data_IF_019758801669
#
_entry.id   IF_019758801669
#
_cell.length_a   1.000
_cell.length_b   1.000
_cell.length_c   1.000
_cell.angle_alpha   90.00
_cell.angle_beta   90.00
_cell.angle_gamma   90.00
#
_symmetry.space_group_name_H-M   'P 1'
#
loop_
_entity.id
_entity.type
_entity.pdbx_description
1 polymer ?
#
# COMPACT_ATOMS: atom_id res chain seq x y z
N UNK A 1 -16.29 -7.64 -15.22
CA UNK A 1 -17.24 -6.46 -14.57
C UNK A 1 -18.22 -5.57 -15.74
N UNK A 2 -19.35 -5.52 -15.16
CA UNK A 2 -20.79 -4.78 -16.34
C UNK A 2 -19.91 -3.98 -16.01
N UNK A 3 -20.12 -2.82 -17.21
CA UNK A 3 -20.20 -1.48 -17.82
C UNK A 3 -21.43 -0.89 -17.20
N UNK A 4 -22.88 -1.08 -17.01
CA UNK A 4 -23.75 -1.16 -16.09
C UNK A 4 -23.51 -0.68 -14.34
N UNK A 5 -22.61 -1.41 -13.87
CA UNK A 5 -22.19 -1.43 -12.22
C UNK A 5 -21.49 0.24 -11.97
N UNK A 6 -20.47 -0.17 -13.17
CA UNK A 6 -19.14 1.57 -12.33
C UNK A 6 -20.27 2.71 -13.03
N UNK A 7 -21.16 2.45 -13.68
CA UNK A 7 -22.19 3.74 -13.94
C UNK A 7 -22.80 3.98 -13.36
N UNK A 8 -23.56 2.88 -12.38
CA UNK A 8 -24.44 3.02 -11.52
C UNK A 8 -23.58 3.65 -10.23
N UNK A 9 -22.41 3.25 -9.57
CA UNK A 9 -21.38 3.39 -8.92
C UNK A 9 -20.97 4.89 -8.93
N UNK A 10 -20.83 5.65 -10.52
CA UNK A 10 -20.18 6.85 -10.39
C UNK A 10 -21.64 7.88 -10.68
N UNK A 11 -22.45 7.49 -11.05
CA UNK A 11 -24.32 7.89 -10.59
C UNK A 11 -24.51 8.48 -9.39
N UNK A 12 -23.97 7.52 -8.68
CA UNK A 12 -24.54 7.46 -7.03
C UNK A 12 -23.62 8.34 -6.26
N UNK A 13 -22.22 7.89 -6.78
CA UNK A 13 -21.34 8.39 -6.01
C UNK A 13 -21.25 10.22 -6.58
N UNK A 14 -21.73 10.21 -7.86
CA UNK A 14 -21.66 12.35 -7.95
C UNK A 14 -22.52 13.06 -7.60
N UNK A 15 -23.47 12.45 -6.16
CA UNK A 15 -24.09 13.61 -5.53
C UNK A 15 -22.86 14.12 -4.58
N UNK A 16 -23.52 15.61 -4.17
CA UNK A 16 -22.65 16.83 -3.06
C UNK A 16 -22.45 15.75 -2.02
N UNK A 17 -23.19 14.85 -1.41
CA UNK A 17 -22.64 14.52 0.27
C UNK A 17 -21.03 13.78 0.13
N UNK A 18 -21.07 13.23 -1.38
CA UNK A 18 -19.84 12.72 -1.72
C UNK A 18 -18.37 13.49 -2.66
N UNK A 19 -18.90 15.11 -2.23
CA UNK A 19 -17.70 15.63 -3.19
C UNK A 19 -16.53 14.88 -3.05
N UNK A 20 -15.76 15.06 -4.16
CA UNK A 20 -14.23 14.70 -4.47
C UNK A 20 -14.31 13.29 -4.38
N UNK A 21 -15.24 12.33 -4.54
CA UNK A 21 -15.30 10.75 -4.85
C UNK A 21 -14.80 10.93 -6.43
N UNK A 22 -14.39 9.64 -6.61
CA UNK A 22 -13.68 8.96 -7.68
C UNK A 22 -13.90 8.02 -7.93
N UNK A 23 -14.41 7.39 -9.10
CA UNK A 23 -14.66 6.17 -9.16
C UNK A 23 -13.40 5.10 -10.77
N UNK A 24 -12.43 4.89 -10.26
CA UNK A 24 -11.57 4.33 -11.33
C UNK A 24 -11.62 2.99 -11.72
N UNK A 25 -11.08 2.51 -12.74
CA UNK A 25 -11.16 1.11 -13.02
C UNK A 25 -10.18 0.85 -13.67
N UNK A 26 -9.18 -0.05 -13.27
CA UNK A 26 -7.67 -0.29 -14.06
C UNK A 26 -7.98 -1.45 -14.54
N UNK A 27 -7.09 -1.53 -15.74
CA UNK A 27 -7.08 -2.49 -16.51
C UNK A 27 -5.62 -3.15 -16.20
N UNK A 28 -5.30 -4.36 -16.40
CA UNK A 28 -6.23 -5.40 -17.20
C UNK A 28 -7.12 -6.32 -16.82
N UNK A 29 -7.01 -5.88 -15.83
CA UNK A 29 -8.21 -7.01 -13.97
C UNK A 29 -9.22 -5.96 -14.47
N UNK A 30 -10.07 -5.00 -14.95
CA UNK A 30 -10.96 -4.15 -14.12
C UNK A 30 -11.71 -4.23 -12.47
N UNK A 31 -10.02 -4.02 -12.35
CA UNK A 31 -10.54 -4.00 -11.04
C UNK A 31 -10.98 -2.44 -10.63
N UNK A 32 -12.08 -2.33 -10.02
CA UNK A 32 -13.17 -0.87 -9.49
C UNK A 32 -12.19 -0.05 -8.46
N UNK A 33 -12.30 0.99 -8.27
CA UNK A 33 -11.62 1.52 -6.94
C UNK A 33 -12.94 2.74 -6.87
N UNK A 34 -13.17 2.36 -5.71
CA UNK A 34 -13.74 4.34 -5.15
C UNK A 34 -13.11 4.90 -4.60
N UNK A 35 -12.59 6.17 -4.61
CA UNK A 35 -11.76 6.86 -3.47
C UNK A 35 -13.11 7.75 -3.28
N UNK A 36 -12.68 7.85 -2.01
CA UNK A 36 -13.91 9.30 -1.08
C UNK A 36 -13.45 10.04 0.00
N UNK A 37 -13.09 11.19 0.07
CA UNK A 37 -12.75 11.84 1.29
C UNK A 37 -13.02 11.13 2.58
N UNK A 38 -12.25 11.36 3.37
CA UNK A 38 -12.27 10.93 4.84
C UNK A 38 -13.74 11.46 5.27
N UNK A 39 -14.69 12.23 5.51
CA UNK A 39 -15.56 13.17 6.08
C UNK A 39 -16.62 12.31 5.50
N UNK A 40 -16.44 12.13 3.80
CA UNK A 40 -17.82 11.06 3.29
C UNK A 40 -17.19 9.73 3.83
N UNK A 41 -16.36 8.70 3.87
CA UNK A 41 -15.62 7.38 4.32
C UNK A 41 -16.73 6.42 4.92
N UNK A 42 -17.55 6.92 6.25
CA UNK A 42 -18.58 6.08 6.54
C UNK A 42 -19.83 6.32 6.18
N UNK A 43 -20.09 7.03 5.57
CA UNK A 43 -21.29 7.03 4.86
C UNK A 43 -21.39 6.13 3.36
N UNK A 44 -20.49 6.24 2.45
CA UNK A 44 -20.00 5.86 1.53
C UNK A 44 -19.86 4.16 1.61
N UNK A 45 -19.87 4.03 2.68
CA UNK A 45 -19.53 2.16 3.09
C UNK A 45 -20.59 1.84 3.73
N UNK A 46 -21.42 2.88 4.23
CA UNK A 46 -22.54 2.76 4.38
C UNK A 46 -24.32 2.49 3.46
N UNK A 47 -23.81 3.21 2.74
CA UNK A 47 -24.28 3.18 1.31
C UNK A 47 -23.82 1.98 0.40
N UNK A 48 -22.98 1.79 0.42
CA UNK A 48 -22.44 0.22 -0.37
C UNK A 48 -22.69 -1.18 0.54
N UNK A 49 -22.73 -0.86 1.82
CA UNK A 49 -23.65 -2.03 2.17
C UNK A 49 -25.00 -2.38 2.04
N UNK A 50 -25.94 -0.90 2.29
CA UNK A 50 -26.98 -1.13 2.20
C UNK A 50 -27.86 -1.06 0.83
N UNK A 51 -27.20 -0.01 -0.17
CA UNK A 51 -28.04 -0.15 -1.42
C UNK A 51 -27.53 -0.66 -2.17
N UNK A 52 -25.57 -0.59 -2.26
CA UNK A 52 -25.22 -2.17 -3.33
C UNK A 52 -25.12 -3.30 -2.65
N UNK A 53 -25.55 -3.54 -1.92
CA UNK A 53 -25.27 -5.11 -1.28
C UNK A 53 -23.81 -5.56 -1.25
N UNK A 54 -22.88 -5.04 -0.91
CA UNK A 54 -21.85 -5.21 -0.28
C UNK A 54 -21.82 -5.42 1.14
N UNK A 55 -21.90 -7.23 1.20
CA UNK A 55 -22.46 -7.82 2.75
C UNK A 55 -21.38 -7.90 3.81
N UNK A 56 -20.28 -8.06 2.85
CA UNK A 56 -18.64 -8.92 3.67
C UNK A 56 -17.70 -7.36 3.08
N UNK A 57 -17.38 -6.64 4.72
CA UNK A 57 -16.05 -6.30 4.33
C UNK A 57 -14.74 -7.53 4.75
N UNK A 58 -13.67 -7.95 3.41
CA UNK A 58 -12.74 -8.51 3.31
C UNK A 58 -11.85 -8.10 4.06
N UNK A 59 -11.38 -6.84 3.93
CA UNK A 59 -10.33 -6.39 4.93
C UNK A 59 -10.12 -5.03 4.66
N UNK A 60 -9.18 -4.63 5.88
CA UNK A 60 -9.29 -2.95 5.63
C UNK A 60 -7.70 -3.02 6.08
N UNK A 61 -7.15 -2.79 5.08
CA UNK A 61 -5.36 -2.29 5.16
C UNK A 61 -5.31 -0.75 5.09
N UNK A 62 -4.02 -0.37 5.73
CA UNK A 62 -3.11 0.74 6.13
C UNK A 62 -2.27 0.69 4.90
N UNK A 63 -2.02 2.24 4.23
CA UNK A 63 -0.86 2.26 2.98
C UNK A 63 -0.12 3.23 3.09
N UNK A 64 1.59 3.68 3.26
CA UNK A 64 1.54 4.30 3.46
C UNK A 64 2.40 4.55 1.97
N UNK A 65 2.24 6.05 1.05
CA UNK A 65 2.66 6.12 0.06
C UNK A 65 3.66 7.38 -0.11
N UNK A 66 4.59 7.21 0.36
CA UNK A 66 5.92 7.76 0.94
C UNK A 66 6.95 7.21 -0.03
N UNK A 67 7.25 7.63 -0.96
CA UNK A 67 8.04 7.81 -1.92
C UNK A 67 7.47 6.47 -3.13
N UNK A 68 6.27 6.29 -3.23
CA UNK A 68 5.57 5.64 -4.06
C UNK A 68 5.50 6.35 -5.58
N UNK A 69 5.79 5.57 -6.36
CA UNK A 69 5.99 5.96 -8.20
C UNK A 69 7.52 6.55 -7.93
N UNK A 70 8.51 7.00 -6.82
CA UNK A 70 9.50 7.53 -6.87
C UNK A 70 10.71 6.19 -6.84
N UNK A 71 10.24 5.68 -6.14
CA UNK A 71 11.40 4.89 -5.19
C UNK A 71 11.42 2.97 -6.57
N UNK A 72 10.33 3.54 -7.01
CA UNK A 72 9.96 1.99 -8.19
C UNK A 72 11.24 1.61 -9.42
N UNK A 73 11.13 0.21 -9.03
CA UNK A 73 12.68 -0.12 -10.04
C UNK A 73 11.68 -0.41 -11.57
N UNK A 74 12.62 0.26 -12.06
CA UNK A 74 11.60 -0.08 -13.66
C UNK A 74 12.57 -1.83 -14.17
N UNK A 75 11.80 -3.35 -14.40
CA UNK A 75 11.82 -4.23 -14.26
C UNK A 75 12.28 -4.51 -16.66
N UNK A 76 12.21 -3.33 -16.85
CA UNK A 76 12.14 -3.64 -18.18
C UNK A 76 13.08 -3.60 -19.41
N UNK A 77 14.20 -2.81 -18.48
CA UNK A 77 15.43 -2.65 -18.70
C UNK A 77 16.71 -3.15 -17.67
N UNK A 78 17.42 -4.31 -18.03
CA UNK A 78 18.25 -4.54 -17.80
C UNK A 78 19.22 -3.75 -17.59
N UNK A 79 20.04 -3.60 -16.62
CA UNK A 79 21.22 -2.64 -16.33
C UNK A 79 22.36 -3.64 -17.09
N UNK A 80 23.22 -2.87 -17.89
CA UNK A 80 24.06 -3.50 -18.58
C UNK A 80 26.13 -3.48 -18.04
N UNK A 81 25.60 -2.02 -17.16
CA UNK A 81 26.39 -1.57 -16.38
C UNK A 81 26.94 -1.78 -14.71
N UNK A 82 27.06 -3.14 -14.92
CA UNK A 82 27.39 -3.61 -13.25
C UNK A 82 26.21 -4.16 -12.49
N UNK A 83 26.70 -3.96 -11.29
CA UNK A 83 25.71 -5.01 -10.04
C UNK A 83 23.93 -4.08 -10.34
N UNK A 84 22.84 -4.93 -11.01
CA UNK A 84 21.50 -4.61 -10.98
C UNK A 84 20.85 -5.58 -10.79
N UNK A 85 20.02 -4.89 -9.71
CA UNK A 85 18.89 -6.86 -9.76
C UNK A 85 18.04 -6.98 -10.83
N UNK A 86 18.86 -6.47 -12.03
CA UNK A 86 17.83 -6.38 -13.40
C UNK A 86 16.58 -5.77 -13.27
N UNK A 87 17.14 -3.93 -12.50
CA UNK A 87 15.80 -3.08 -12.30
C UNK A 87 16.87 -2.01 -12.37
N UNK A 88 16.41 -1.01 -13.25
CA UNK A 88 16.37 0.18 -13.51
C UNK A 88 15.77 0.98 -12.18
N UNK A 89 16.53 1.72 -11.31
CA UNK A 89 15.60 2.66 -10.37
C UNK A 89 15.34 3.57 -10.96
N UNK A 90 14.64 4.23 -11.10
CA UNK A 90 13.50 5.37 -11.68
C UNK A 90 13.51 6.71 -10.41
N UNK A 91 13.97 6.54 -9.33
CA UNK A 91 14.22 6.93 -7.87
C UNK A 91 15.51 8.10 -8.45
N UNK A 92 15.76 9.50 -7.63
CA UNK A 92 16.64 9.66 -7.01
C UNK A 92 17.43 8.83 -6.09
N UNK A 93 18.89 8.78 -6.90
CA UNK A 93 19.78 8.43 -6.10
C UNK A 93 20.71 7.41 -6.54
N UNK A 94 20.08 6.40 -7.70
CA UNK A 94 20.81 5.41 -8.07
C UNK A 94 21.91 5.45 -9.17
N UNK A 95 21.81 5.71 -10.40
CA UNK A 95 23.04 5.86 -11.13
C UNK A 95 23.42 7.20 -11.83
N UNK A 96 22.19 8.24 -11.45
CA UNK A 96 22.41 9.66 -13.05
C UNK A 96 22.63 10.62 -11.62
N UNK A 97 23.82 10.88 -11.38
CA UNK A 97 24.30 12.17 -10.48
C UNK A 97 23.54 13.36 -11.25
N UNK A 98 23.32 14.09 -11.32
CA UNK A 98 22.98 15.37 -11.48
C UNK A 98 21.39 15.79 -12.37
N UNK A 99 21.26 14.30 -12.68
CA UNK A 99 19.86 14.66 -13.30
C UNK A 99 18.76 14.36 -12.85
N UNK A 100 17.68 14.85 -13.15
CA UNK A 100 16.13 14.65 -12.19
C UNK A 100 15.80 13.34 -13.33
N UNK A 101 15.29 12.34 -13.02
CA UNK A 101 14.72 11.38 -13.68
C UNK A 101 13.81 12.01 -14.15
N UNK A 102 13.65 11.68 -15.48
CA UNK A 102 12.48 12.32 -16.38
C UNK A 102 11.48 11.21 -16.05
N UNK A 103 10.06 11.65 -15.20
CA UNK A 103 8.82 10.90 -15.01
C UNK A 103 8.85 10.46 -13.58
N UNK A 104 9.41 10.98 -12.41
CA UNK A 104 9.15 10.81 -11.21
C UNK A 104 7.78 11.97 -11.09
N UNK A 105 7.06 10.90 -10.79
CA UNK A 105 5.73 11.77 -10.05
C UNK A 105 6.09 12.06 -9.25
N UNK A 106 5.10 13.65 -8.84
CA UNK A 106 5.60 14.67 -7.93
C UNK A 106 5.41 13.74 -6.69
N UNK A 107 6.08 14.15 -5.43
CA UNK A 107 5.54 13.76 -4.10
C UNK A 107 4.25 13.47 -4.04
N UNK A 108 3.80 12.88 -3.05
CA UNK A 108 2.40 12.61 -3.26
C UNK A 108 1.54 13.77 -2.86
N UNK A 109 0.54 14.46 -3.48
CA UNK A 109 -0.03 15.63 -3.06
C UNK A 109 0.04 15.66 -1.50
N UNK A 110 0.00 17.11 -1.00
CA UNK A 110 0.04 17.01 0.18
C UNK A 110 -1.16 16.48 0.80
N UNK A 111 -1.32 15.89 1.94
CA UNK A 111 -2.25 15.13 2.74
C UNK A 111 -2.65 13.51 1.68
N UNK A 112 -1.76 13.07 1.32
CA UNK A 112 -1.72 11.61 0.48
C UNK A 112 -0.73 10.79 0.47
N UNK A 113 -0.31 10.83 1.98
CA UNK A 113 0.35 9.49 2.03
C UNK A 113 -0.13 8.77 2.88
N UNK A 114 -0.82 8.74 3.95
CA UNK A 114 -1.73 7.66 4.15
C UNK A 114 -3.06 7.70 3.97
N UNK A 115 -3.23 6.51 3.91
CA UNK A 115 -4.77 6.03 3.29
C UNK A 115 -5.16 4.50 3.88
N UNK A 116 -6.45 4.50 4.25
CA UNK A 116 -7.32 3.26 4.15
C UNK A 116 -7.96 2.60 3.26
N UNK A 117 -7.68 1.15 3.11
CA UNK A 117 -8.40 0.50 1.99
C UNK A 117 -9.21 -0.20 2.41
N UNK A 118 -10.52 -0.35 2.09
CA UNK A 118 -11.57 -1.31 2.30
C UNK A 118 -11.67 -2.32 0.79
N UNK A 119 -11.52 -3.59 1.26
CA UNK A 119 -12.11 -3.93 0.18
C UNK A 119 -13.35 -5.21 0.59
N UNK A 120 -14.78 -4.70 -0.34
CA UNK A 120 -16.02 -5.04 -0.28
C UNK A 120 -16.46 -6.47 -1.39
N UNK A 121 -17.02 -6.83 -0.69
CA UNK A 121 -17.53 -7.80 -1.34
C UNK A 121 -18.93 -8.33 -1.56
N UNK A 122 -19.55 -8.45 -2.32
CA UNK A 122 -21.08 -8.92 -2.45
C UNK A 122 -21.21 -9.73 -3.26
N UNK A 123 -21.43 -11.27 -2.51
CA UNK A 123 -21.82 -12.58 -2.50
C UNK A 123 -23.01 -12.73 -3.53
N UNK A 124 -24.29 -11.88 -3.25
CA UNK A 124 -25.48 -11.81 -3.87
C UNK A 124 -24.88 -11.54 -5.67
N UNK A 125 -24.51 -10.52 -5.84
CA UNK A 125 -24.09 -9.78 -7.09
C UNK A 125 -22.87 -10.52 -7.55
N UNK A 126 -21.86 -11.22 -6.88
CA UNK A 126 -20.57 -11.54 -7.67
C UNK A 126 -19.60 -10.48 -7.58
N UNK A 127 -19.87 -9.54 -7.02
CA UNK A 127 -18.47 -8.33 -7.03
C UNK A 127 -18.21 -7.74 -6.03
N UNK A 128 -16.60 -7.51 -6.10
CA UNK A 128 -15.38 -6.96 -5.32
C UNK A 128 -15.59 -5.21 -5.68
N UNK A 129 -15.46 -4.80 -4.84
CA UNK A 129 -14.57 -3.11 -4.79
C UNK A 129 -13.66 -2.70 -3.97
N UNK A 130 -12.99 -2.37 -4.08
CA UNK A 130 -12.11 -1.68 -3.67
C UNK A 130 -12.25 0.13 -2.71
N UNK A 131 -12.18 -0.11 -2.25
CA UNK A 131 -12.57 1.50 -1.31
C UNK A 131 -11.36 2.11 -0.28
N UNK A 132 -11.10 3.06 -1.02
CA UNK A 132 -9.86 3.62 -0.43
C UNK A 132 -10.38 5.73 0.06
N UNK A 133 -9.82 6.04 1.34
CA UNK A 133 -9.51 7.39 1.83
C UNK A 133 -8.55 7.84 2.09
N UNK A 134 -8.00 9.16 1.70
CA UNK A 134 -6.65 9.43 2.20
C UNK A 134 -6.99 9.65 3.53
N UNK A 135 -6.32 9.80 5.20
CA UNK A 135 -5.73 10.81 6.05
C UNK A 135 -5.72 12.36 5.86
N UNK A 136 -6.57 12.97 6.34
CA UNK A 136 -6.86 14.23 6.27
C UNK A 136 -5.76 15.49 6.39
N UNK A 137 -4.49 14.71 7.50
CA UNK A 137 -3.47 15.74 7.58
C UNK A 137 -2.31 14.23 7.99
N UNK A 138 -1.32 14.13 7.19
CA UNK A 138 -0.45 13.03 7.14
C UNK A 138 0.89 13.43 8.23
N UNK A 139 0.77 14.10 9.06
CA UNK A 139 1.15 14.49 10.41
C UNK A 139 0.37 13.44 11.38
N UNK A 140 -0.67 13.29 11.24
CA UNK A 140 -1.84 12.80 12.22
C UNK A 140 -2.74 12.63 11.99
N UNK A 141 -2.80 10.96 11.25
CA UNK A 141 -3.45 10.72 10.25
C UNK A 141 -4.50 9.70 10.73
N UNK A 142 -6.04 10.47 10.69
CA UNK A 142 -7.38 10.34 11.19
C UNK A 142 -7.84 9.60 10.13
N UNK A 143 -9.03 8.56 10.37
CA UNK A 143 -10.09 7.84 9.33
C UNK A 143 -11.44 7.71 10.26
N UNK A 144 -12.00 8.16 10.08
CA UNK A 144 -13.31 7.44 10.73
C UNK A 144 -13.36 5.64 10.63
N UNK A 145 -13.61 5.16 11.71
CA UNK A 145 -14.07 3.61 12.45
C UNK A 145 -15.34 3.05 10.95
N UNK A 146 -15.13 2.30 10.81
CA UNK A 146 -16.23 1.18 9.89
C UNK A 146 -16.56 -0.33 10.75
N UNK A 147 -16.46 0.04 12.30
CA UNK A 147 -16.64 -1.25 12.55
C UNK A 147 -18.02 -1.51 13.27
N UNK A 148 -18.74 -0.74 13.49
CA UNK A 148 -19.98 -0.56 13.34
C UNK A 148 -21.18 -1.26 12.10
N UNK A 149 -20.34 -1.22 11.19
CA UNK A 149 -20.52 -1.60 9.62
C UNK A 149 -20.51 -3.22 9.75
N UNK A 150 -19.24 -3.70 10.02
CA UNK A 150 -18.83 -5.01 9.79
C UNK A 150 -18.34 -5.06 10.72
N UNK A 151 -18.49 -5.80 11.75
CA UNK A 151 -17.76 -5.78 13.37
C UNK A 151 -16.60 -6.52 13.27
N UNK A 152 -15.96 -7.63 12.05
CA UNK A 152 -14.72 -7.96 12.03
C UNK A 152 -13.72 -7.22 11.75
N UNK A 153 -13.84 -5.81 10.97
CA UNK A 153 -13.14 -4.54 11.14
C UNK A 153 -12.30 -4.32 12.03
N UNK A 154 -12.97 -4.74 13.33
CA UNK A 154 -11.88 -4.44 14.40
C UNK A 154 -10.78 -5.03 14.57
N UNK A 155 -10.38 -5.66 14.18
CA UNK A 155 -9.59 -6.51 13.86
C UNK A 155 -8.65 -6.36 12.95
N UNK A 156 -8.56 -5.42 11.51
CA UNK A 156 -8.05 -4.83 10.65
C UNK A 156 -7.96 -3.41 10.72
N UNK A 157 -8.59 -2.67 11.28
CA UNK A 157 -8.19 -1.04 11.70
C UNK A 157 -6.92 -1.26 13.00
N UNK A 158 -7.23 -1.99 14.18
CA UNK A 158 -6.11 -2.47 15.05
C UNK A 158 -5.23 -2.61 14.08
N UNK A 159 -5.11 -3.37 13.31
CA UNK A 159 -3.57 -3.45 12.93
C UNK A 159 -3.23 -2.82 11.78
N UNK A 160 -4.09 -2.06 11.38
CA UNK A 160 -3.40 -0.24 10.61
C UNK A 160 -3.14 0.59 11.22
N UNK A 161 -3.84 0.55 12.54
CA UNK A 161 -3.10 1.82 13.27
C UNK A 161 -2.07 1.18 14.27
N UNK A 162 -1.83 -0.06 14.41
CA UNK A 162 -0.53 -0.91 14.54
C UNK A 162 1.05 -0.54 14.01
N UNK A 163 0.22 -0.64 12.49
CA UNK A 163 1.63 -0.93 11.48
C UNK A 163 2.04 0.24 11.19
N UNK A 164 0.94 1.35 10.76
CA UNK A 164 1.19 2.27 10.00
C UNK A 164 0.88 3.58 10.91
N UNK A 165 -0.05 3.19 12.24
CA UNK A 165 -0.34 4.51 13.15
C UNK A 165 -1.56 5.55 12.12
N UNK A 166 -2.33 4.78 11.60
CA UNK A 166 -3.94 5.54 11.03
C UNK A 166 -4.85 5.33 12.49
N UNK A 167 -4.92 6.35 13.01
CA UNK A 167 -6.25 6.34 13.95
C UNK A 167 -7.33 5.94 13.12
N UNK A 168 -8.63 5.37 13.90
CA UNK A 168 -9.67 5.16 13.60
C UNK A 168 -10.83 5.89 14.71
N UNK A 169 -11.37 7.29 14.37
CA UNK A 169 -12.13 7.56 15.34
C UNK A 169 -13.51 7.32 15.48
N UNK A 170 -14.05 6.74 16.28
CA UNK A 170 -15.23 5.94 17.31
C UNK A 170 -14.87 4.34 17.12
N UNK A 171 -13.77 4.00 17.13
CA UNK A 171 -12.99 2.62 17.32
C UNK A 171 -13.39 2.43 18.60
N UNK A 172 -14.05 1.06 19.42
CA UNK A 172 -14.18 1.06 20.46
C UNK A 172 -12.87 0.89 21.23
N UNK A 173 -11.94 0.20 21.23
CA UNK A 173 -10.61 -0.38 21.00
C UNK A 173 -9.88 -0.28 20.64
N UNK A 174 -9.15 0.96 19.98
CA UNK A 174 -8.13 0.63 19.43
C UNK A 174 -6.65 0.74 20.25
N UNK A 175 -6.25 -0.42 19.77
CA UNK A 175 -4.37 -0.53 20.99
C UNK A 175 -3.84 -1.73 19.46
N UNK A 176 -2.77 -1.46 20.06
CA UNK A 176 -1.81 -2.46 19.05
C UNK A 176 -2.44 -4.07 19.12
N UNK A 177 -1.89 -4.70 18.07
CA UNK A 177 -2.50 -6.15 18.19
C UNK A 177 -1.20 -6.70 17.47
N UNK A 178 -0.31 -6.42 16.58
CA UNK A 178 1.09 -7.42 16.50
C UNK A 178 2.27 -7.43 16.81
N UNK A 179 2.47 -5.70 17.35
CA UNK A 179 3.70 -5.26 18.13
C UNK A 179 3.79 -5.71 19.67
N UNK A 180 4.81 -5.78 20.44
CA UNK A 180 5.17 -6.12 21.72
C UNK A 180 4.63 -4.79 22.05
N UNK A 181 4.01 -4.60 23.37
CA UNK A 181 3.61 -3.70 24.68
C UNK A 181 4.32 -2.47 24.58
N UNK A 182 5.83 -3.08 24.41
CA UNK A 182 7.31 -2.14 24.39
C UNK A 182 7.49 -1.63 23.09
N UNK A 183 6.90 -1.41 21.87
CA UNK A 183 7.45 -1.51 21.16
C UNK A 183 7.01 0.36 20.67
N UNK A 184 8.19 0.87 19.93
CA UNK A 184 7.51 2.45 19.57
C UNK A 184 7.91 2.65 18.28
N UNK A 185 6.85 3.33 17.57
CA UNK A 185 6.55 3.55 16.29
C UNK A 185 5.61 3.07 15.48
N UNK A 186 5.85 2.89 14.16
CA UNK A 186 5.14 2.06 13.25
C UNK A 186 6.21 1.14 11.92
N UNK A 187 6.29 0.04 12.26
CA UNK A 187 7.16 -0.66 11.31
C UNK A 187 6.45 -0.75 10.03
N UNK A 188 5.48 -0.47 9.23
CA UNK A 188 4.88 -0.38 7.96
C UNK A 188 5.23 1.35 7.39
N UNK A 189 5.48 1.59 8.40
CA UNK A 189 6.05 3.12 7.72
C UNK A 189 6.96 3.21 6.84
N UNK A 190 7.02 3.83 5.26
CA UNK A 190 8.42 3.73 5.03
C UNK A 190 9.37 4.77 5.44
N UNK A 191 9.60 5.28 6.38
CA UNK A 191 10.50 6.43 7.12
C UNK A 191 10.65 4.83 8.43
N UNK A 192 10.54 4.00 8.42
CA UNK A 192 10.39 3.64 9.08
C UNK A 192 11.93 2.11 8.95
N UNK A 193 13.32 2.14 9.68
CA UNK A 193 14.54 1.53 9.36
C UNK A 193 13.39 0.16 9.17
N UNK A 194 14.50 -0.45 8.19
CA UNK A 194 14.02 -2.10 8.01
C UNK A 194 14.80 -2.72 9.11
N UNK A 195 15.66 -2.57 9.90
CA UNK A 195 16.57 -3.41 11.00
C UNK A 195 15.52 -3.26 12.12
N UNK A 196 14.66 -2.46 12.28
CA UNK A 196 14.38 -1.53 13.75
C UNK A 196 15.24 -0.85 14.13
N UNK A 197 14.72 -0.22 15.30
CA UNK A 197 15.48 0.87 16.21
C UNK A 197 16.77 -0.21 17.76
N UNK A 198 15.49 -1.54 18.14
CA UNK A 198 15.82 -2.14 19.28
C UNK A 198 15.46 -3.42 19.34
N UNK A 199 16.48 -4.82 19.19
CA UNK A 199 16.44 -5.60 19.70
C UNK A 199 16.09 -6.35 20.55
N UNK A 200 15.65 -7.83 20.48
CA UNK A 200 15.46 -8.18 21.93
C UNK A 200 15.98 -9.59 21.98
N UNK A 201 16.72 -9.78 23.35
CA UNK A 201 17.34 -10.96 23.51
C UNK A 201 17.25 -11.35 24.73
N UNK A 202 17.61 -13.07 25.10
CA UNK A 202 17.92 -13.30 26.15
C UNK A 202 18.84 -13.43 26.73
N UNK A 203 19.07 -13.09 28.02
CA UNK A 203 20.07 -13.14 28.72
C UNK A 203 20.05 -14.25 29.55
N UNK A 204 21.24 -15.42 29.16
CA UNK A 204 21.13 -16.18 29.85
C UNK A 204 21.50 -16.22 31.51
N UNK A 205 22.40 -15.17 31.72
CA UNK A 205 23.02 -15.28 33.09
C UNK A 205 22.13 -14.12 33.82
N UNK A 206 21.10 -13.54 33.26
CA UNK A 206 20.37 -12.79 34.16
C UNK A 206 19.21 -13.24 34.22
N UNK A 207 18.86 -14.57 33.75
CA UNK A 207 17.43 -15.37 33.46
C UNK A 207 16.71 -14.46 32.90
N UNK A 208 16.77 -13.64 32.15
CA UNK A 208 15.38 -12.42 31.85
C UNK A 208 15.94 -12.16 30.20
N UNK A 209 14.54 -11.59 29.34
CA UNK A 209 14.69 -10.90 28.20
C UNK A 209 15.33 -9.50 28.60
N UNK A 210 16.31 -8.81 27.32
CA UNK A 210 16.82 -7.42 27.61
C UNK A 210 16.88 -7.11 26.29
N UNK A 211 15.97 -5.55 26.31
CA UNK A 211 16.42 -4.49 24.70
C UNK A 211 17.53 -3.92 25.02
N UNK A 212 18.28 -3.86 23.94
CA UNK A 212 19.63 -3.22 23.52
C UNK A 212 19.45 -2.75 21.83
N UNK A 213 20.09 -1.92 22.19
CA UNK A 213 20.30 -1.15 20.36
C UNK A 213 20.16 -2.32 19.29
N UNK A 214 19.77 -2.10 18.07
CA UNK A 214 20.06 -3.08 17.06
C UNK A 214 21.07 -2.81 16.49
N UNK A 215 21.86 -4.48 16.54
CA UNK A 215 23.59 -4.68 16.16
C UNK A 215 23.18 -5.31 14.66
N UNK A 216 21.94 -5.58 14.16
CA UNK A 216 21.88 -6.33 13.13
C UNK A 216 22.67 -5.42 11.83
N UNK A 217 23.51 -6.01 10.77
CA UNK A 217 24.26 -5.45 10.28
C UNK A 217 22.71 -5.86 8.51
N UNK A 218 22.48 -4.72 8.26
CA UNK A 218 21.58 -4.92 6.70
C UNK A 218 22.39 -5.44 5.77
N UNK A 219 21.71 -7.26 5.38
CA UNK A 219 22.09 -7.79 3.90
C UNK A 219 21.61 -6.64 3.20
N UNK A 220 22.72 -6.35 2.23
CA UNK A 220 22.44 -5.73 1.28
C UNK A 220 21.77 -7.31 -0.40
N UNK A 221 20.88 -7.16 -0.75
CA UNK A 221 20.44 -8.40 -1.03
C UNK A 221 21.56 -8.60 -2.19
N UNK A 222 22.04 -10.09 -2.77
CA UNK A 222 23.01 -10.82 -3.49
C UNK A 222 22.81 -9.70 -4.85
N UNK A 223 23.67 -9.21 -5.63
CA UNK A 223 23.96 -8.65 -6.64
C UNK A 223 23.05 -9.39 -7.65
N UNK A 224 22.04 -9.14 -8.81
CA UNK A 224 21.56 -10.64 -10.03
C UNK A 224 22.90 -10.34 -10.97
N UNK A 225 23.61 -11.31 -11.12
CA UNK A 225 24.84 -10.67 -12.14
C UNK A 225 23.80 -11.58 -13.63
N UNK A 226 23.51 -10.74 -13.94
CA UNK A 226 23.02 -10.96 -15.90
C UNK A 226 23.96 -12.32 -16.13
N UNK A 227 23.90 -13.21 -16.98
CA UNK A 227 24.96 -14.08 -17.37
C UNK A 227 24.04 -14.27 -18.56
N UNK A 228 24.58 -13.85 -19.69
CA UNK A 228 24.76 -14.05 -21.40
C UNK A 228 24.90 -15.72 -21.40
N UNK A 229 24.21 -16.57 -20.66
CA UNK A 229 23.93 -17.83 -20.99
C UNK A 229 23.31 -18.29 -22.63
N UNK A 230 23.60 -19.38 -22.60
CA UNK A 230 22.79 -19.93 -24.20
C UNK A 230 20.83 -20.07 -23.92
N UNK A 231 20.97 -20.30 -22.68
CA UNK A 231 19.06 -20.56 -22.24
C UNK A 231 18.72 -19.16 -22.27
N UNK A 232 19.16 -18.00 -22.74
CA UNK A 232 18.59 -16.58 -22.76
C UNK A 232 18.52 -16.12 -24.30
N UNK A 233 19.24 -16.66 -25.09
CA UNK A 233 20.07 -16.08 -26.19
C UNK A 233 19.26 -16.58 -27.15
N UNK A 234 17.90 -17.83 -27.01
CA UNK A 234 16.92 -18.13 -28.06
C UNK A 234 16.28 -16.65 -28.37
N UNK A 235 15.82 -15.86 -27.31
CA UNK A 235 15.12 -14.87 -27.40
C UNK A 235 15.25 -13.60 -28.39
N UNK A 236 16.59 -12.79 -27.84
CA UNK A 236 17.24 -12.57 -28.39
C UNK A 236 17.79 -12.42 -30.04
N UNK A 237 18.05 -13.34 -30.87
CA UNK A 237 18.52 -14.25 -32.23
C UNK A 237 17.24 -13.78 -32.88
N UNK A 238 16.31 -14.09 -32.52
CA UNK A 238 14.79 -14.15 -33.05
C UNK A 238 14.21 -13.16 -33.54
N UNK A 239 14.67 -12.04 -32.98
CA UNK A 239 14.34 -10.79 -33.00
C UNK A 239 15.36 -9.93 -34.22
N UNK A 240 16.84 -10.35 -34.36
CA UNK A 240 17.49 -10.13 -34.91
C UNK A 240 17.48 -10.20 -36.39
N UNK A 241 17.18 -11.55 -36.69
CA UNK A 241 16.81 -12.15 -38.06
C UNK A 241 15.75 -11.52 -38.64
N UNK A 242 14.28 -10.87 -38.17
CA UNK A 242 13.08 -10.98 -38.27
C UNK A 242 13.45 -9.21 -38.82
N UNK A 243 14.81 -8.75 -38.40
CA UNK A 243 14.90 -7.35 -38.94
C UNK A 243 15.76 -7.12 -39.84
N UNK A 244 16.50 -8.18 -41.00
CA UNK A 244 16.75 -7.81 -42.04
C UNK A 244 16.39 -8.54 -42.90
#
# INVERSE_FOLDING_TARGET
MSTPFVERLRAHFSDARFDGAVVTVAAPRNEITLEVPPTAWHVACTELRDTFGFEQCMDVCGVDYLGYGNDEWDTTDVSSEGFSRGVEGRGPGRFKWGEQPSGLQEEPAPNRRFAAVAHLMSMQHNQRLRVRTFAADDALPVVPSIVDLWPGVNWFEREAFDMFGILFEGHPDLRRILTDYGFVGHPFRKDFPLIGNVEVRYDPEQQRVIYEPVSIDPRVGVPRVIRDDARYATAAGEEKEARK
#
